data_IF_545394195907
#
_entry.id   IF_545394195907
#
_cell.length_a   1.000
_cell.length_b   1.000
_cell.length_c   1.000
_cell.angle_alpha   90.00
_cell.angle_beta   90.00
_cell.angle_gamma   90.00
#
_symmetry.space_group_name_H-M   'P 1'
#
loop_
_entity.id
_entity.type
_entity.pdbx_description
1 polymer ?
#
# COMPACT_ATOMS: atom_id res chain seq x y z
N UNK A 1 10.09 24.31 -16.58
CA UNK A 1 10.34 23.86 -16.46
C UNK A 1 10.67 22.62 -16.14
N UNK A 2 9.85 22.90 -15.83
CA UNK A 2 10.14 22.35 -14.73
C UNK A 2 11.48 21.70 -14.64
N UNK A 3 12.36 22.38 -14.79
CA UNK A 3 13.52 21.82 -13.71
C UNK A 3 12.78 20.96 -12.80
N UNK A 4 11.79 21.12 -11.96
CA UNK A 4 11.41 20.81 -10.74
C UNK A 4 10.69 19.66 -10.76
N UNK A 5 10.12 19.80 -12.52
CA UNK A 5 9.53 17.90 -12.70
C UNK A 5 10.15 16.93 -12.60
N UNK A 6 10.18 16.24 -12.39
CA UNK A 6 10.50 14.59 -12.16
C UNK A 6 9.58 13.41 -12.57
N UNK A 7 9.72 12.90 -13.44
CA UNK A 7 9.18 11.78 -14.01
C UNK A 7 8.95 11.10 -12.66
N UNK A 8 7.81 10.89 -12.43
CA UNK A 8 7.76 9.51 -10.84
C UNK A 8 7.75 8.25 -11.58
N UNK A 9 8.30 6.96 -11.57
CA UNK A 9 8.32 6.15 -11.89
C UNK A 9 6.93 5.57 -12.02
N UNK A 10 5.99 5.99 -10.83
CA UNK A 10 4.80 5.27 -10.23
C UNK A 10 3.87 5.93 -11.71
N UNK A 11 4.12 7.31 -12.45
CA UNK A 11 3.01 7.76 -13.67
C UNK A 11 3.19 6.46 -14.47
N UNK A 12 3.80 6.25 -14.71
CA UNK A 12 4.00 4.91 -15.50
C UNK A 12 3.63 3.54 -15.40
N UNK A 13 2.96 3.60 -14.36
CA UNK A 13 2.95 2.38 -13.79
C UNK A 13 1.05 2.35 -14.11
N UNK A 14 0.34 1.31 -13.83
CA UNK A 14 -1.07 1.01 -13.52
C UNK A 14 -1.66 1.32 -12.16
N UNK A 15 -3.07 1.08 -11.98
CA UNK A 15 -3.79 0.78 -10.94
C UNK A 15 -5.02 -0.13 -11.50
N UNK A 16 -5.66 -1.03 -10.32
CA UNK A 16 -6.24 -1.86 -10.85
C UNK A 16 -7.65 -1.44 -11.14
N UNK A 17 -7.51 -0.37 -11.80
CA UNK A 17 -8.88 -0.02 -12.36
C UNK A 17 -8.49 0.39 -14.26
N UNK A 18 -6.99 0.07 -14.07
CA UNK A 18 -6.53 0.41 -15.94
C UNK A 18 -6.22 1.66 -15.93
N UNK A 19 -6.32 2.77 -15.07
CA UNK A 19 -5.31 3.93 -14.89
C UNK A 19 -3.98 4.08 -14.95
N UNK A 20 -3.97 5.69 -14.61
CA UNK A 20 -2.50 5.69 -14.08
C UNK A 20 -2.82 5.27 -12.98
N UNK A 21 -1.54 5.01 -11.94
CA UNK A 21 -1.29 4.79 -10.07
C UNK A 21 -1.70 6.14 -9.84
N UNK A 22 -2.26 6.47 -8.80
CA UNK A 22 -2.08 7.42 -7.96
C UNK A 22 -2.14 7.69 -6.90
N UNK A 23 -1.19 8.10 -6.31
CA UNK A 23 -0.53 8.58 -4.96
C UNK A 23 -1.62 7.69 -3.70
N UNK A 24 -0.87 7.29 -2.93
CA UNK A 24 -1.69 6.70 -1.67
C UNK A 24 -1.06 7.43 -0.75
N UNK A 25 -0.12 7.95 0.09
CA UNK A 25 -0.28 8.81 0.91
C UNK A 25 1.29 9.40 1.01
N UNK A 26 1.48 10.91 1.29
CA UNK A 26 2.60 11.43 1.65
C UNK A 26 3.06 12.04 3.02
N UNK A 27 2.03 11.45 3.75
CA UNK A 27 2.03 12.04 4.96
C UNK A 27 0.93 11.19 6.22
N UNK A 28 1.86 9.86 6.05
CA UNK A 28 3.09 8.96 6.12
C UNK A 28 3.89 9.14 5.13
N UNK A 29 4.72 9.31 4.82
CA UNK A 29 5.77 8.91 3.36
C UNK A 29 5.61 7.76 3.45
N UNK A 30 4.69 7.36 2.39
CA UNK A 30 4.55 5.26 1.81
C UNK A 30 5.19 4.90 1.37
N UNK A 31 5.22 3.73 1.03
CA UNK A 31 6.03 3.14 -0.36
C UNK A 31 7.30 2.75 -0.18
N UNK A 32 7.65 1.54 -0.47
CA UNK A 32 8.76 0.69 -1.29
C UNK A 32 9.53 1.80 -1.45
N UNK A 33 9.83 3.07 -2.13
CA UNK A 33 10.29 3.72 -2.70
C UNK A 33 10.42 5.05 -1.76
N UNK A 34 9.49 4.90 -0.95
CA UNK A 34 9.45 6.27 -0.08
C UNK A 34 8.99 7.52 -0.80
N UNK A 35 7.85 7.72 -2.58
CA UNK A 35 7.58 8.32 -2.59
C UNK A 35 5.82 8.89 -2.62
N UNK A 36 5.26 8.08 -1.70
CA UNK A 36 3.89 8.56 -1.95
C UNK A 36 3.12 7.43 -2.94
N UNK A 37 3.88 6.72 -3.61
CA UNK A 37 2.96 5.90 -4.59
C UNK A 37 3.51 4.24 -4.20
N UNK A 38 2.04 3.69 -4.17
CA UNK A 38 2.49 1.86 -4.13
C UNK A 38 2.72 1.66 -5.46
N UNK A 39 3.85 1.79 -5.84
CA UNK A 39 4.44 1.23 -7.05
C UNK A 39 5.91 0.42 -6.98
N UNK A 40 5.84 -1.12 -7.58
CA UNK A 40 6.30 -1.75 -7.22
C UNK A 40 7.83 -1.99 -8.89
N UNK A 41 8.29 -2.88 -8.51
CA UNK A 41 9.76 -3.65 -9.05
C UNK A 41 10.20 -4.81 -8.75
N UNK A 42 11.55 -4.92 -9.22
CA UNK A 42 12.15 -6.34 -8.86
C UNK A 42 13.15 -5.69 -8.10
N UNK A 43 13.36 -5.12 -7.15
CA UNK A 43 13.70 -4.83 -5.79
C UNK A 43 12.45 -5.16 -4.51
N UNK A 44 11.64 -5.13 -4.94
CA UNK A 44 10.46 -5.20 -4.33
C UNK A 44 9.62 -6.08 -3.78
N UNK A 45 10.30 -7.09 -3.41
CA UNK A 45 10.23 -8.60 -2.93
C UNK A 45 8.34 -8.92 -2.40
N UNK A 46 8.71 -8.02 -1.49
CA UNK A 46 7.22 -7.83 -0.70
C UNK A 46 6.00 -7.33 -1.44
N UNK A 47 6.68 -6.82 -2.63
CA UNK A 47 5.66 -6.02 -3.47
C UNK A 47 4.21 -5.30 -2.68
N UNK A 48 5.15 -4.48 -1.84
CA UNK A 48 4.65 -3.10 -1.20
C UNK A 48 3.24 -2.49 -2.77
N UNK A 49 1.98 -2.95 -2.76
CA UNK A 49 1.79 -2.42 -4.05
C UNK A 49 -0.04 -2.20 -3.41
N UNK A 50 -0.47 -2.35 -2.22
CA UNK A 50 -1.83 -2.02 -2.10
C UNK A 50 -1.96 -1.02 -0.94
N UNK A 51 -2.65 -0.03 -1.26
CA UNK A 51 -2.69 1.04 -0.76
C UNK A 51 -4.32 1.51 0.02
N UNK A 52 -3.44 0.91 1.79
CA UNK A 52 -4.73 0.88 2.48
C UNK A 52 -4.98 1.45 3.59
N UNK A 53 -6.07 2.09 4.42
CA UNK A 53 -6.42 2.61 5.42
C UNK A 53 -6.08 1.89 6.39
N UNK A 54 -5.27 2.59 7.43
CA UNK A 54 -5.21 1.57 8.61
C UNK A 54 -6.12 1.32 9.66
N UNK A 55 -6.26 0.20 10.11
CA UNK A 55 -7.44 -0.10 11.27
C UNK A 55 -6.62 -0.46 12.68
N UNK A 56 -7.36 -0.55 13.34
CA UNK A 56 -6.72 -1.10 14.86
C UNK A 56 -6.63 -2.02 14.76
N UNK A 57 -7.79 -2.87 14.40
CA UNK A 57 -7.63 -4.27 13.89
C UNK A 57 -6.61 -4.96 12.96
N UNK A 58 -6.42 -4.20 11.50
CA UNK A 58 -5.44 -4.57 10.93
C UNK A 58 -3.74 -4.57 11.72
N UNK A 59 -3.82 -3.44 12.12
CA UNK A 59 -2.28 -3.34 12.86
C UNK A 59 -2.00 -4.52 13.74
N UNK A 60 -2.93 -4.40 14.44
CA UNK A 60 -2.71 -5.46 15.30
C UNK A 60 -2.75 -6.98 15.41
N UNK A 61 -3.27 -7.35 14.01
CA UNK A 61 -3.11 -8.80 13.38
C UNK A 61 -1.75 -8.87 12.31
N UNK A 62 -1.31 -7.68 12.05
CA UNK A 62 -0.23 -7.47 11.37
C UNK A 62 0.97 -7.77 11.92
N UNK A 63 0.68 -7.32 13.29
CA UNK A 63 1.87 -7.25 14.03
C UNK A 63 1.83 -8.82 15.01
N UNK A 64 0.89 -9.17 15.12
CA UNK A 64 0.91 -10.63 15.42
C UNK A 64 1.31 -11.84 14.49
N UNK A 65 1.37 -11.43 13.30
CA UNK A 65 1.28 -12.42 12.35
C UNK A 65 3.61 -11.96 12.10
N UNK A 66 3.74 -10.88 12.45
CA UNK A 66 5.30 -10.66 12.47
C UNK A 66 5.77 -9.53 11.74
N UNK A 67 4.53 -8.99 11.14
CA UNK A 67 4.51 -7.53 10.38
C UNK A 67 4.44 -6.52 11.26
N UNK A 68 5.04 -5.85 12.08
CA UNK A 68 5.00 -4.62 12.86
C UNK A 68 5.02 -3.73 12.65
N UNK A 69 3.83 -3.07 12.40
CA UNK A 69 3.32 -1.48 11.21
C UNK A 69 3.62 -0.58 12.79
N UNK A 70 3.40 -1.07 14.12
CA UNK A 70 2.91 -0.29 14.89
C UNK A 70 4.03 0.58 15.70
N UNK A 71 5.35 -0.02 15.60
CA UNK A 71 6.80 0.26 16.55
C UNK A 71 7.51 1.21 15.93
N UNK A 72 7.99 2.06 16.31
CA UNK A 72 8.42 3.44 15.63
C UNK A 72 10.29 2.39 15.55
N UNK A 73 10.33 2.88 14.19
CA UNK A 73 12.02 2.68 13.53
C UNK A 73 12.49 4.13 13.17
N UNK A 74 12.95 4.55 14.68
CA UNK A 74 13.76 5.95 14.15
C UNK A 74 14.78 6.19 12.90
N UNK A 75 15.71 4.49 13.07
CA UNK A 75 16.45 4.65 12.11
C UNK A 75 16.45 4.39 10.52
N UNK A 76 15.41 4.07 10.35
CA UNK A 76 14.97 4.07 9.37
C UNK A 76 13.39 5.12 8.83
N UNK A 77 13.46 6.45 9.34
CA UNK A 77 12.36 7.56 9.00
C UNK A 77 11.12 6.87 9.72
N UNK A 78 10.78 5.42 10.46
CA UNK A 78 9.42 5.61 10.42
C UNK A 78 8.99 5.79 12.19
N UNK A 79 7.93 6.62 12.11
CA UNK A 79 7.46 6.86 12.93
C UNK A 79 6.21 5.80 13.67
N UNK A 80 6.20 4.79 12.84
CA UNK A 80 5.05 4.09 13.41
C UNK A 80 3.66 4.33 12.68
N UNK A 81 2.63 3.36 12.95
CA UNK A 81 1.16 3.60 11.85
C UNK A 81 0.29 4.02 13.08
N UNK A 82 -0.73 4.64 12.78
CA UNK A 82 -2.11 4.67 13.30
C UNK A 82 -2.93 4.17 12.63
N UNK A 83 -4.22 3.77 13.13
CA UNK A 83 -5.60 4.33 12.67
C UNK A 83 -5.80 5.20 11.84
N UNK A 84 -6.55 5.06 10.92
CA UNK A 84 -6.40 6.52 9.74
C UNK A 84 -5.38 6.78 8.75
N UNK A 85 -4.09 6.49 9.38
CA UNK A 85 -2.79 6.36 8.12
C UNK A 85 -3.59 5.55 6.59
N UNK A 86 -3.13 5.95 5.78
CA UNK A 86 -2.69 5.31 4.51
C UNK A 86 -1.50 4.63 4.65
N UNK A 87 -1.25 3.41 3.73
CA UNK A 87 0.19 2.88 3.84
C UNK A 87 0.19 1.65 2.69
N UNK A 88 1.17 1.97 1.99
CA UNK A 88 1.14 0.85 0.78
C UNK A 88 1.81 -0.51 1.22
N UNK A 89 0.96 -1.65 1.57
CA UNK A 89 0.89 -2.88 2.45
C UNK A 89 1.56 -3.54 1.36
N UNK A 90 2.29 -4.76 1.74
CA UNK A 90 3.13 -5.93 1.15
C UNK A 90 1.52 -6.25 0.45
N UNK A 91 1.34 -6.50 -0.16
CA UNK A 91 0.51 -7.80 -1.45
C UNK A 91 -0.14 -9.07 -0.32
N UNK A 92 0.87 -9.84 -0.08
CA UNK A 92 0.77 -10.78 1.00
C UNK A 92 -0.09 -10.89 2.41
N UNK A 93 0.45 -9.55 2.64
CA UNK A 93 0.10 -9.23 3.79
C UNK A 93 -1.24 -8.89 4.33
N UNK A 94 -1.64 -8.50 3.01
CA UNK A 94 -3.55 -7.91 2.58
C UNK A 94 -4.04 -8.87 1.86
N UNK A 95 -3.67 -10.21 1.43
CA UNK A 95 -4.42 -11.18 1.49
C UNK A 95 -4.32 -11.65 2.56
N UNK A 96 -3.50 -12.26 3.68
CA UNK A 96 -3.41 -12.92 4.71
C UNK A 96 -4.43 -12.47 5.51
N UNK A 97 -4.58 -11.12 5.72
CA UNK A 97 -6.14 -10.72 6.37
C UNK A 97 -6.95 -10.41 5.89
N UNK A 98 -7.10 -10.78 4.54
CA UNK A 98 -8.55 -10.64 3.56
C UNK A 98 -9.22 -12.00 4.17
N UNK A 99 -8.11 -13.31 3.81
CA UNK A 99 -8.44 -14.57 4.29
C UNK A 99 -8.80 -14.56 5.95
N UNK A 100 -8.79 -13.80 6.41
CA UNK A 100 -8.74 -13.99 8.17
C UNK A 100 -9.82 -13.04 8.59
N UNK A 101 -10.60 -12.20 7.74
CA UNK A 101 -11.49 -10.93 7.58
C UNK A 101 -10.72 -9.71 8.55
N UNK A 102 -9.66 -10.15 8.50
CA UNK A 102 -9.14 -8.47 9.07
C UNK A 102 -8.28 -7.88 8.04
N UNK A 103 -9.05 -7.51 6.80
CA UNK A 103 -8.70 -6.77 5.76
C UNK A 103 -9.11 -5.43 5.85
N UNK A 104 -8.50 -4.50 5.97
CA UNK A 104 -8.56 -2.90 5.72
C UNK A 104 -9.01 -2.24 4.42
N UNK A 105 -9.93 -1.20 3.95
CA UNK A 105 -10.49 -0.91 2.98
C UNK A 105 -9.12 -0.27 2.23
N UNK A 106 -9.34 -0.22 0.82
CA UNK A 106 -8.34 0.33 0.20
C UNK A 106 -8.70 1.32 -0.92
N UNK A 107 -7.38 1.96 -1.36
CA UNK A 107 -8.12 3.07 -2.69
C UNK A 107 -7.56 2.73 -3.89
N UNK A 108 -8.61 1.78 -4.32
CA UNK A 108 -8.61 1.34 -5.60
C UNK A 108 -7.17 2.07 -6.76
N UNK A 109 -7.55 3.15 -6.98
CA UNK A 109 -6.93 3.58 -7.55
C UNK A 109 -5.29 4.02 -7.38
N UNK A 110 -4.78 3.53 -5.76
CA UNK A 110 -3.32 3.93 -5.76
C UNK A 110 -2.91 2.35 -5.47
N UNK A 111 -3.72 1.51 -6.01
CA UNK A 111 -2.74 -0.45 -6.02
C UNK A 111 -3.27 -0.57 -6.87
N UNK A 112 -1.72 -1.05 -7.43
CA UNK A 112 -0.74 -0.93 -8.33
C UNK A 112 -1.29 -2.20 -9.03
N UNK A 113 -1.60 -2.33 -10.63
CA UNK A 113 -2.02 -3.45 -11.06
C UNK A 113 -1.70 -5.31 -10.87
N UNK A 114 -1.07 -5.57 -10.44
CA UNK A 114 0.07 -6.71 -10.01
C UNK A 114 -0.88 -7.35 -8.97
N UNK A 115 -1.85 -6.38 -8.45
CA UNK A 115 -2.17 -6.69 -7.19
C UNK A 115 -3.66 -8.26 -7.96
N UNK A 116 -4.31 -7.82 -8.81
CA UNK A 116 -4.90 -8.66 -9.52
C UNK A 116 -4.38 -10.23 -9.87
N UNK A 117 -3.36 -10.01 -9.57
CA UNK A 117 -2.53 -11.39 -9.87
C UNK A 117 -2.97 -12.44 -8.65
N UNK A 118 -3.61 -11.79 -7.36
CA UNK A 118 -3.63 -12.51 -6.42
C UNK A 118 -4.95 -12.30 -5.98
N UNK A 119 -6.28 -10.70 -6.31
CA UNK A 119 -7.78 -10.76 -6.20
C UNK A 119 -7.66 -10.46 -7.48
N UNK A 120 -9.17 -10.91 -7.52
CA UNK A 120 -9.90 -10.25 -8.39
C UNK A 120 -10.62 -9.33 -8.31
N UNK A 121 -11.12 -8.56 -9.33
CA UNK A 121 -11.65 -6.91 -9.55
C UNK A 121 -12.58 -6.75 -8.66
N UNK A 122 -13.60 -7.55 -8.78
CA UNK A 122 -14.75 -7.63 -7.64
C UNK A 122 -14.99 -7.69 -6.21
N UNK A 123 -13.98 -8.60 -5.94
CA UNK A 123 -13.18 -8.89 -4.45
C UNK A 123 -12.90 -7.06 -3.90
N UNK A 124 -11.71 -6.66 -4.78
CA UNK A 124 -10.79 -5.74 -4.67
C UNK A 124 -12.14 -4.61 -4.22
N UNK A 125 -13.51 -4.07 -4.95
CA UNK A 125 -13.93 -3.16 -4.95
C UNK A 125 -14.91 -3.41 -4.16
N UNK A 126 -15.03 -4.61 -3.50
CA UNK A 126 -15.95 -4.57 -2.34
C UNK A 126 -15.15 -4.15 -0.99
N UNK A 127 -13.73 -3.65 -0.72
CA UNK A 127 -12.74 -3.16 -0.10
C UNK A 127 -12.91 -1.57 -0.59
N UNK A 128 -13.25 -0.94 -1.38
CA UNK A 128 -13.23 0.17 -1.70
C UNK A 128 -13.40 1.67 -1.19
N UNK A 129 -12.51 2.09 -0.59
CA UNK A 129 -12.73 3.31 0.10
C UNK A 129 -14.07 4.55 -0.85
#
# INVERSE_FOLDING_TARGET
MSSDYHPNPAINQTNVLGTALASCCFDPLTGYYRNGFCHTGNHDVGQHTVCAKMTSEFLNFSASRGNDLITPLPEYGFAGLQPGDYWCVCALRWVEALDLDMAPQIKLEACHESLLDLVDIDTLKHFAL
#
